data_IF_338767646950
#
_entry.id   IF_338767646950
#
_cell.length_a   1.000
_cell.length_b   1.000
_cell.length_c   1.000
_cell.angle_alpha   90.00
_cell.angle_beta   90.00
_cell.angle_gamma   90.00
#
_symmetry.space_group_name_H-M   'P 1'
#
loop_
_entity.id
_entity.type
_entity.pdbx_description
1 polymer ?
#
# COMPACT_ATOMS: atom_id res chain seq x y z
N UNK A 1 -10.66 -13.49 2.35
CA UNK A 1 -9.99 -12.74 3.73
C UNK A 1 -10.93 -12.45 4.40
N UNK A 2 -11.22 -12.47 5.78
CA UNK A 2 -12.17 -12.54 6.59
C UNK A 2 -12.53 -10.74 6.98
N UNK A 3 -13.06 -10.88 6.87
CA UNK A 3 -13.79 -9.42 6.97
C UNK A 3 -13.34 -8.40 8.12
N UNK A 4 -12.82 -7.28 8.19
CA UNK A 4 -12.05 -6.53 9.08
C UNK A 4 -12.46 -5.12 8.93
N UNK A 5 -14.10 -5.06 9.48
CA UNK A 5 -14.29 -3.61 9.68
C UNK A 5 -13.76 -2.55 10.11
N UNK A 6 -12.90 -2.72 11.04
CA UNK A 6 -11.79 -1.21 11.69
C UNK A 6 -11.25 -0.78 10.93
N UNK A 7 -10.22 -1.18 9.67
CA UNK A 7 -9.95 -0.77 8.39
C UNK A 7 -10.79 0.23 7.91
N UNK A 8 -11.71 -0.41 7.62
CA UNK A 8 -12.94 0.76 6.55
C UNK A 8 -13.41 1.94 7.51
N UNK A 9 -13.77 1.61 8.67
CA UNK A 9 -14.37 2.19 9.87
C UNK A 9 -13.30 3.84 10.24
N UNK A 10 -12.11 2.99 10.22
CA UNK A 10 -11.12 4.43 10.42
C UNK A 10 -10.33 5.33 9.57
N UNK A 11 -10.25 4.70 8.59
CA UNK A 11 -9.63 5.23 7.01
C UNK A 11 -10.79 6.09 6.17
N UNK A 12 -12.02 5.30 6.44
CA UNK A 12 -13.05 6.28 5.88
C UNK A 12 -13.79 7.54 7.09
N UNK A 13 -13.71 7.45 7.88
CA UNK A 13 -13.83 8.38 9.12
C UNK A 13 -12.51 9.48 8.50
N UNK A 14 -11.42 9.35 8.03
CA UNK A 14 -10.47 9.85 7.92
C UNK A 14 -10.16 10.69 6.83
N UNK A 15 -10.92 10.05 5.74
CA UNK A 15 -11.11 10.44 4.12
C UNK A 15 -12.37 11.50 4.23
N UNK A 16 -13.25 11.24 5.10
CA UNK A 16 -14.52 11.86 4.88
C UNK A 16 -14.22 13.35 4.95
N UNK A 17 -13.32 14.01 5.72
CA UNK A 17 -13.15 15.46 5.29
C UNK A 17 -12.67 15.90 3.97
N UNK A 18 -11.62 15.22 3.35
CA UNK A 18 -10.92 15.86 2.69
C UNK A 18 -11.61 15.54 1.47
N UNK A 19 -12.29 14.17 1.31
CA UNK A 19 -13.71 14.37 -0.18
C UNK A 19 -14.34 15.21 -0.08
N UNK A 20 -15.41 15.82 1.32
CA UNK A 20 -16.44 16.42 1.34
C UNK A 20 -15.75 18.06 0.68
N UNK A 21 -14.28 18.40 0.92
CA UNK A 21 -13.66 19.48 0.12
C UNK A 21 -13.94 19.33 -1.48
N UNK A 22 -13.17 17.90 -1.54
CA UNK A 22 -13.02 17.96 -2.70
C UNK A 22 -14.18 17.79 -3.63
N UNK A 23 -15.14 16.81 -3.51
CA UNK A 23 -16.14 16.58 -4.14
C UNK A 23 -17.51 16.81 -3.50
N UNK A 24 -17.67 17.21 -2.31
CA UNK A 24 -18.79 17.65 -1.96
C UNK A 24 -19.66 16.97 -0.58
N UNK A 25 -20.64 17.09 0.27
CA UNK A 25 -20.85 16.34 1.26
C UNK A 25 -21.70 14.88 0.85
N UNK A 26 -22.91 15.40 -0.30
CA UNK A 26 -23.70 14.61 -0.69
C UNK A 26 -23.01 13.01 -1.54
N UNK A 27 -22.17 13.69 -2.23
CA UNK A 27 -21.03 12.64 -3.08
C UNK A 27 -20.43 11.85 -2.20
N UNK A 28 -19.76 12.17 -1.43
CA UNK A 28 -19.06 11.41 -0.30
C UNK A 28 -19.47 10.58 0.37
N UNK A 29 -20.61 11.12 1.10
CA UNK A 29 -21.11 10.29 1.82
C UNK A 29 -22.09 9.02 1.12
N UNK A 30 -22.56 9.51 0.02
CA UNK A 30 -22.94 8.54 -0.86
C UNK A 30 -22.19 7.55 -1.02
N UNK A 31 -20.77 7.78 -1.51
CA UNK A 31 -19.57 7.09 -1.95
C UNK A 31 -18.93 6.39 -0.55
N UNK A 32 -18.92 6.25 0.12
CA UNK A 32 -18.66 5.33 1.62
C UNK A 32 -19.85 4.84 2.13
N UNK A 33 -20.74 4.85 1.96
CA UNK A 33 -21.84 4.19 2.03
C UNK A 33 -21.71 3.15 1.27
N UNK A 34 -21.82 3.30 -0.41
CA UNK A 34 -21.64 2.38 -1.42
C UNK A 34 -20.60 1.64 -1.63
N UNK A 35 -19.00 2.15 -0.64
CA UNK A 35 -18.09 1.73 -0.31
C UNK A 35 -17.83 0.21 0.10
N UNK A 36 -18.60 0.15 1.35
CA UNK A 36 -18.70 -0.90 2.31
C UNK A 36 -19.04 -1.78 1.96
N UNK A 37 -20.11 -2.33 1.15
CA UNK A 37 -20.35 -3.25 0.07
C UNK A 37 -19.49 -3.32 -0.57
N UNK A 38 -19.09 -2.75 -1.27
CA UNK A 38 -18.02 -2.99 -2.59
C UNK A 38 -16.57 -3.61 -1.39
N UNK A 39 -15.67 -3.10 -0.82
CA UNK A 39 -15.13 -3.37 0.42
C UNK A 39 -15.12 -5.08 0.69
N UNK A 40 -16.15 -5.49 1.10
CA UNK A 40 -17.16 -6.83 1.61
C UNK A 40 -16.42 -7.91 0.69
N UNK A 41 -17.12 -7.47 -0.61
CA UNK A 41 -17.48 -8.23 -1.62
C UNK A 41 -15.70 -8.40 -2.32
N UNK A 42 -15.13 -7.31 -2.18
CA UNK A 42 -13.95 -7.56 -2.50
C UNK A 42 -12.79 -8.17 -1.91
N UNK A 43 -13.15 -8.36 -0.67
CA UNK A 43 -12.48 -9.37 0.43
C UNK A 43 -13.24 -10.42 0.45
N UNK A 44 -14.24 -10.96 0.11
CA UNK A 44 -14.90 -12.33 -0.40
C UNK A 44 -13.91 -12.83 -1.70
N UNK A 45 -13.84 -12.05 -2.25
CA UNK A 45 -13.11 -12.56 -4.09
C UNK A 45 -11.48 -12.87 -3.98
N UNK A 46 -11.18 -12.18 -2.60
CA UNK A 46 -9.84 -12.59 -2.15
C UNK A 46 -9.49 -14.02 -1.83
N UNK A 47 -8.15 -14.28 -1.88
CA UNK A 47 -7.59 -15.22 -1.47
C UNK A 47 -7.05 -15.31 -0.20
N UNK A 48 -7.35 -16.19 0.94
CA UNK A 48 -7.08 -15.55 2.11
C UNK A 48 -5.31 -15.89 1.97
N UNK A 49 -4.64 -15.22 2.59
CA UNK A 49 -3.60 -15.29 2.75
C UNK A 49 -2.74 -15.05 3.94
N UNK A 50 -3.49 -15.65 5.08
CA UNK A 50 -3.25 -15.81 6.47
C UNK A 50 -3.96 -14.54 6.85
N UNK A 51 -4.95 -14.82 8.23
CA UNK A 51 -5.40 -13.79 9.12
C UNK A 51 -4.19 -13.08 10.36
N UNK A 52 -3.26 -13.43 10.47
CA UNK A 52 -1.83 -13.23 10.93
C UNK A 52 -0.74 -12.69 9.96
N UNK A 53 -0.46 -12.40 8.45
CA UNK A 53 -0.05 -12.17 8.11
C UNK A 53 0.29 -10.84 7.85
N UNK A 54 1.31 -10.60 8.15
CA UNK A 54 2.12 -9.11 8.59
C UNK A 54 1.65 -8.08 7.11
N UNK A 55 1.44 -8.65 5.94
CA UNK A 55 0.81 -8.09 5.13
C UNK A 55 -0.24 -7.68 4.42
N UNK A 56 -1.10 -8.73 5.31
CA UNK A 56 -2.62 -8.39 5.22
C UNK A 56 -3.34 -6.90 5.65
N UNK A 57 -2.48 -6.14 6.50
CA UNK A 57 -2.92 -4.89 6.22
C UNK A 57 -3.01 -4.17 5.03
N UNK A 58 -1.89 -4.16 4.51
CA UNK A 58 -2.04 -3.41 2.91
C UNK A 58 -3.44 -3.66 2.36
N UNK A 59 -3.57 -4.83 2.24
CA UNK A 59 -4.97 -5.60 1.40
C UNK A 59 -6.23 -4.42 1.78
N UNK A 60 -6.50 -4.67 3.18
CA UNK A 60 -7.48 -4.19 4.36
C UNK A 60 -7.78 -2.42 3.76
N UNK A 61 -6.20 -1.83 4.08
CA UNK A 61 -5.91 -0.54 3.23
C UNK A 61 -6.25 0.00 2.10
N UNK A 62 -5.90 -0.71 1.02
CA UNK A 62 -5.62 -0.80 -0.27
C UNK A 62 -7.15 -0.39 -0.69
N UNK A 63 -8.25 -1.60 -0.37
CA UNK A 63 -9.62 -1.89 -0.67
C UNK A 63 -10.13 -1.17 0.22
N UNK A 64 -9.87 -0.09 1.12
CA UNK A 64 -10.82 0.88 1.56
C UNK A 64 -10.91 1.96 0.50
N UNK A 65 -9.48 2.31 -0.14
CA UNK A 65 -9.17 3.14 -1.10
C UNK A 65 -10.00 2.56 -2.47
N UNK A 66 -10.01 2.14 -2.56
CA UNK A 66 -10.54 1.44 -3.97
C UNK A 66 -11.36 1.25 -4.05
N UNK A 67 -12.25 1.16 -3.18
CA UNK A 67 -13.75 0.71 -2.78
C UNK A 67 -14.43 2.01 -2.81
N UNK A 68 -13.43 2.57 -1.87
CA UNK A 68 -14.49 4.74 -1.99
C UNK A 68 -13.94 4.82 -3.46
N UNK A 69 -13.20 5.04 -4.23
CA UNK A 69 -12.63 5.33 -5.44
C UNK A 69 -13.57 5.05 -6.23
N UNK A 70 -13.97 3.97 -6.46
CA UNK A 70 -15.22 3.00 -6.94
C UNK A 70 -16.25 3.59 -7.39
N UNK A 71 -16.82 3.39 -5.73
CA UNK A 71 -18.32 3.45 -5.40
C UNK A 71 -18.72 4.68 -5.70
N UNK A 72 -17.53 6.21 -5.64
CA UNK A 72 -18.06 7.51 -5.75
C UNK A 72 -18.07 8.39 -7.51
N UNK A 73 -17.24 7.05 -8.32
CA UNK A 73 -16.71 7.38 -9.77
C UNK A 73 -15.95 8.43 -9.62
N UNK A 74 -15.06 8.63 -8.81
CA UNK A 74 -14.07 9.80 -8.32
C UNK A 74 -13.03 9.37 -9.60
N UNK A 75 -12.80 10.60 -9.95
CA UNK A 75 -11.54 10.65 -10.67
C UNK A 75 -10.11 10.38 -9.98
N UNK A 76 -9.15 9.45 -10.62
CA UNK A 76 -8.41 8.68 -9.98
C UNK A 76 -6.92 9.88 -9.69
N UNK A 77 -7.11 10.80 -9.95
CA UNK A 77 -6.14 11.96 -9.45
C UNK A 77 -6.96 13.15 -8.51
N UNK A 78 -8.05 13.03 -8.73
CA UNK A 78 -8.60 14.06 -7.70
C UNK A 78 -8.54 13.28 -6.59
N UNK A 79 -8.51 12.01 -6.49
CA UNK A 79 -8.25 10.69 -5.26
C UNK A 79 -7.47 10.96 -4.64
N UNK A 80 -6.41 10.71 -5.76
CA UNK A 80 -5.00 10.75 -5.12
C UNK A 80 -4.68 11.88 -4.65
N UNK A 81 -5.31 13.43 -4.78
CA UNK A 81 -5.36 14.26 -3.66
C UNK A 81 -5.32 13.81 -2.31
N UNK A 82 -6.89 13.34 -2.48
CA UNK A 82 -6.89 13.42 -1.33
C UNK A 82 -6.47 12.41 -0.25
N UNK A 83 -5.72 11.44 -0.74
CA UNK A 83 -4.86 10.20 -0.42
C UNK A 83 -3.73 10.78 0.23
N UNK A 84 -3.10 11.61 -0.49
CA UNK A 84 -1.93 12.91 -0.01
C UNK A 84 -2.57 13.69 1.33
N UNK A 85 -3.88 14.29 1.15
CA UNK A 85 -4.27 14.43 2.36
C UNK A 85 -4.63 13.78 3.64
N UNK A 86 -5.23 12.71 3.30
CA UNK A 86 -5.08 11.71 4.38
C UNK A 86 -4.18 11.31 5.33
N UNK A 87 -2.80 11.11 4.41
CA UNK A 87 -1.27 10.62 4.61
C UNK A 87 -0.84 11.78 5.40
N UNK A 88 -1.33 13.20 4.99
CA UNK A 88 -0.67 14.11 5.62
C UNK A 88 -1.52 14.62 6.99
N UNK A 89 -2.62 13.70 7.45
CA UNK A 89 -3.03 14.11 9.09
C UNK A 89 -2.46 14.03 9.81
N UNK A 90 -2.14 14.61 11.11
CA UNK A 90 -1.50 14.61 12.20
C UNK A 90 -1.87 13.48 12.72
N UNK A 91 -2.99 12.99 12.96
CA UNK A 91 -3.43 11.28 13.60
C UNK A 91 -2.59 10.24 13.10
N UNK A 92 -2.36 10.16 11.45
CA UNK A 92 -2.02 9.41 10.83
C UNK A 92 -0.66 9.77 11.16
N UNK A 93 0.29 10.03 10.78
CA UNK A 93 1.57 10.70 11.30
C UNK A 93 2.31 10.26 12.59
N UNK A 94 1.36 10.25 13.27
CA UNK A 94 1.71 10.01 15.16
C UNK A 94 1.50 8.54 15.04
N UNK A 95 0.27 8.08 14.85
CA UNK A 95 -0.17 6.46 14.69
C UNK A 95 1.40 5.26 14.38
N UNK A 96 1.86 6.36 12.46
CA UNK A 96 2.49 5.57 12.22
C UNK A 96 4.44 6.07 12.95
N UNK A 97 4.52 6.83 13.69
CA UNK A 97 5.63 7.18 14.53
C UNK A 97 6.34 8.01 13.33
N UNK A 98 7.78 8.54 14.03
CA UNK A 98 8.86 8.82 13.30
C UNK A 98 9.97 8.00 12.54
N UNK A 99 10.47 7.93 11.51
CA UNK A 99 11.70 7.29 11.04
C UNK A 99 12.22 8.00 9.69
N UNK A 100 13.86 7.71 10.07
CA UNK A 100 14.60 8.41 8.84
C UNK A 100 15.33 7.67 8.01
N UNK A 101 15.03 7.79 6.83
CA UNK A 101 16.23 6.76 6.31
C UNK A 101 17.11 7.15 5.86
N UNK A 102 17.90 8.35 6.52
CA UNK A 102 19.08 8.90 6.22
C UNK A 102 20.03 8.25 7.88
N UNK A 103 19.19 7.62 8.50
CA UNK A 103 19.52 7.09 9.97
C UNK A 103 20.03 5.35 9.57
N UNK A 104 21.17 5.14 9.28
CA UNK A 104 21.68 4.14 9.21
C UNK A 104 20.82 3.00 9.97
N UNK A 105 20.34 3.16 11.11
CA UNK A 105 19.56 2.23 12.30
C UNK A 105 18.25 2.13 11.76
N UNK A 106 17.93 2.84 11.36
CA UNK A 106 16.18 2.85 10.95
C UNK A 106 16.46 2.36 9.37
N UNK A 107 16.58 2.76 8.40
CA UNK A 107 17.11 1.76 7.73
C UNK A 107 17.17 0.68 8.03
N UNK A 108 18.19 0.14 8.59
CA UNK A 108 18.12 -1.36 8.96
C UNK A 108 17.35 -2.09 9.84
N UNK A 109 16.35 -1.54 10.28
CA UNK A 109 15.28 -1.74 11.24
C UNK A 109 14.13 -1.62 10.49
N UNK A 110 13.94 -1.29 8.74
CA UNK A 110 13.44 -1.38 7.68
C UNK A 110 13.48 -2.35 6.83
N UNK A 111 14.67 -2.86 7.25
CA UNK A 111 15.45 -4.19 6.17
C UNK A 111 14.97 -5.12 7.16
N UNK A 112 15.55 -5.58 8.59
CA UNK A 112 14.99 -6.25 9.13
C UNK A 112 13.25 -6.27 9.01
N UNK A 113 12.33 -5.72 9.13
CA UNK A 113 10.97 -6.04 9.14
C UNK A 113 11.11 -6.69 7.68
N UNK A 114 11.33 -6.53 6.43
CA UNK A 114 11.12 -7.04 4.85
C UNK A 114 12.10 -8.28 5.35
N UNK A 115 12.81 -8.71 6.00
CA UNK A 115 12.52 -10.09 6.25
C UNK A 115 12.10 -10.93 7.66
N UNK A 116 11.70 -10.26 8.20
CA UNK A 116 10.81 -10.61 8.98
C UNK A 116 9.29 -10.85 8.38
N UNK A 117 8.98 -10.45 7.41
CA UNK A 117 8.25 -10.94 6.76
C UNK A 117 8.18 -11.58 5.42
N UNK A 118 9.14 -12.06 5.52
CA UNK A 118 9.58 -12.94 4.04
C UNK A 118 9.93 -14.08 4.96
N UNK A 119 10.50 -14.27 6.44
CA UNK A 119 10.42 -15.26 7.29
C UNK A 119 8.87 -16.25 7.56
N UNK A 120 8.28 -15.25 7.32
CA UNK A 120 6.78 -15.32 7.91
C UNK A 120 6.24 -16.28 6.74
N UNK A 121 6.17 -15.71 5.38
CA UNK A 121 6.00 -16.77 3.76
C UNK A 121 6.68 -17.61 4.41
N UNK A 122 8.07 -17.91 4.65
CA UNK A 122 8.32 -19.31 4.60
C UNK A 122 7.94 -20.25 5.19
N UNK A 123 7.53 -19.74 7.02
CA UNK A 123 6.85 -20.89 8.18
C UNK A 123 5.28 -20.70 7.87
N UNK A 124 4.66 -20.44 6.14
CA UNK A 124 3.82 -20.79 6.26
C UNK A 124 3.61 -21.08 4.62
N UNK A 125 4.00 -22.39 4.10
CA UNK A 125 3.75 -22.98 2.76
C UNK A 125 2.86 -22.65 1.90
N UNK A 126 1.68 -22.90 2.94
CA UNK A 126 -0.11 -23.19 2.64
C UNK A 126 -0.08 -21.63 1.97
N UNK A 127 0.17 -20.21 1.82
CA UNK A 127 -0.01 -18.93 1.86
C UNK A 127 0.70 -18.89 0.30
N UNK A 128 2.20 -19.59 0.34
CA UNK A 128 3.43 -19.62 -0.93
C UNK A 128 3.05 -18.84 -1.99
N UNK A 129 1.85 -19.40 -2.89
CA UNK A 129 1.51 -18.80 -4.15
C UNK A 129 -0.24 -18.20 -3.86
N UNK A 130 -0.45 -17.43 -2.36
CA UNK A 130 -1.51 -16.64 -2.37
C UNK A 130 -0.79 -15.37 -1.32
N UNK A 131 0.46 -15.52 -0.80
CA UNK A 131 0.74 -14.12 -1.02
C UNK A 131 2.13 -12.96 -1.36
N UNK A 132 3.01 -12.46 -1.11
CA UNK A 132 4.23 -11.76 -1.75
C UNK A 132 5.19 -12.58 -1.36
N UNK A 133 6.23 -12.77 -2.36
CA UNK A 133 7.36 -13.32 -2.40
C UNK A 133 8.33 -12.59 -1.93
N UNK A 134 9.00 -12.49 -1.36
CA UNK A 134 10.08 -11.18 -1.13
C UNK A 134 11.77 -11.55 -1.76
N UNK A 135 11.91 -11.42 -2.41
CA UNK A 135 13.51 -11.24 -3.30
C UNK A 135 14.47 -10.09 -2.68
N UNK A 136 15.50 -10.35 -2.40
CA UNK A 136 16.42 -9.64 -1.72
C UNK A 136 17.99 -9.56 -2.88
N UNK A 137 18.39 -8.80 -3.44
CA UNK A 137 19.83 -8.10 -3.69
C UNK A 137 20.87 -7.43 -3.11
N UNK A 138 21.56 -7.65 -2.35
CA UNK A 138 22.55 -6.80 -1.31
C UNK A 138 23.27 -6.11 -2.51
N UNK A 139 24.16 -7.32 -3.44
CA UNK A 139 24.45 -6.91 -4.47
C UNK A 139 24.89 -5.81 -5.25
N UNK A 140 23.23 -6.02 -5.61
CA UNK A 140 22.77 -5.01 -7.28
C UNK A 140 22.84 -3.18 -6.81
N UNK A 141 22.59 -2.93 -5.76
CA UNK A 141 22.88 -1.23 -5.42
C UNK A 141 23.78 -1.59 -3.92
N UNK A 142 24.83 -0.33 -4.50
CA UNK A 142 25.29 -0.13 -3.00
C UNK A 142 24.98 0.76 -2.01
N UNK A 143 24.33 2.18 -2.35
CA UNK A 143 23.60 2.73 -1.40
C UNK A 143 22.37 1.90 -0.98
N UNK A 144 21.62 2.13 0.56
CA UNK A 144 20.08 2.13 0.46
C UNK A 144 20.12 0.42 0.72
N UNK A 145 18.90 0.27 0.28
CA UNK A 145 17.86 -1.17 0.59
C UNK A 145 17.31 -1.74 -0.58
N UNK A 146 17.45 -2.92 -1.08
CA UNK A 146 16.91 -3.43 -1.73
C UNK A 146 16.29 -4.57 -1.91
N UNK A 147 14.63 -4.68 -2.82
CA UNK A 147 14.02 -5.46 -2.88
C UNK A 147 13.54 -5.77 -4.37
N UNK A 148 12.56 -6.67 -4.68
CA UNK A 148 11.27 -6.55 -5.29
C UNK A 148 10.03 -8.37 -5.00
N UNK A 149 9.46 -7.60 -5.23
CA UNK A 149 8.00 -9.03 -5.60
C UNK A 149 7.98 -9.28 -6.83
N UNK A 150 7.91 -10.60 -7.26
CA UNK A 150 7.44 -11.41 -8.66
C UNK A 150 5.81 -11.49 -8.63
N UNK A 151 5.32 -11.56 -7.19
CA UNK A 151 3.82 -12.14 -6.90
C UNK A 151 3.37 -10.51 -6.13
N UNK A 152 2.18 -10.16 -6.30
CA UNK A 152 1.26 -9.24 -5.61
C UNK A 152 -0.14 -9.58 -5.23
N UNK A 153 -0.59 -10.01 -4.12
CA UNK A 153 -1.94 -10.13 -4.17
C UNK A 153 -2.76 -9.45 -4.23
N UNK A 154 -2.26 -8.06 -3.81
CA UNK A 154 -3.18 -6.95 -4.69
C UNK A 154 -3.34 -6.99 -5.94
N UNK A 155 -2.22 -7.27 -6.67
CA UNK A 155 -1.95 -7.06 -8.57
C UNK A 155 -3.15 -8.29 -8.93
N UNK A 156 -2.65 -9.96 -8.32
CA UNK A 156 -3.62 -10.30 -8.94
C UNK A 156 -5.24 -10.28 -8.55
N UNK A 157 -5.35 -9.84 -7.67
CA UNK A 157 -7.25 -9.31 -6.99
C UNK A 157 -7.50 -8.85 -8.47
N UNK A 158 -6.68 -7.27 -8.44
CA UNK A 158 -7.13 -6.40 -9.42
C UNK A 158 -7.20 -6.71 -11.03
N UNK A 159 -6.64 -7.73 -11.16
CA UNK A 159 -6.40 -8.26 -12.50
C UNK A 159 -7.74 -9.11 -12.76
N UNK A 160 -8.10 -9.71 -11.92
CA UNK A 160 -9.17 -11.14 -11.71
C UNK A 160 -10.39 -10.29 -11.54
N UNK A 161 -10.36 -8.88 -11.21
CA UNK A 161 -11.87 -8.22 -11.08
C UNK A 161 -11.87 -7.04 -11.34
N UNK A 162 -10.87 -6.38 -12.20
CA UNK A 162 -11.56 -5.36 -12.82
C UNK A 162 -11.00 -3.96 -12.10
N UNK A 163 -9.63 -3.88 -11.48
CA UNK A 163 -8.93 -2.87 -10.78
C UNK A 163 -7.94 -2.29 -10.76
N UNK A 164 -7.10 -3.00 -12.15
CA UNK A 164 -5.97 -2.44 -12.69
C UNK A 164 -6.04 -0.77 -13.66
N UNK A 165 -6.85 0.16 -13.27
CA UNK A 165 -7.50 0.81 -13.41
C UNK A 165 -7.13 2.36 -12.02
N UNK A 166 -7.06 0.95 -10.97
CA UNK A 166 -7.48 1.90 -9.49
C UNK A 166 -6.15 1.33 -8.79
N UNK A 167 -5.25 0.39 -9.19
CA UNK A 167 -4.20 -0.53 -8.20
C UNK A 167 -3.28 0.44 -7.91
N UNK A 168 -3.05 0.87 -9.17
CA UNK A 168 -1.20 2.16 -9.34
C UNK A 168 -1.76 2.85 -8.64
N UNK A 169 -2.83 3.69 -8.37
CA UNK A 169 -2.86 4.72 -6.99
C UNK A 169 -2.76 3.78 -5.73
N UNK A 170 -2.69 2.71 -5.27
CA UNK A 170 -2.51 2.32 -4.06
C UNK A 170 -1.17 1.86 -4.47
N UNK A 171 -0.53 1.57 -5.64
CA UNK A 171 1.01 1.65 -5.40
C UNK A 171 1.90 2.38 -5.33
N UNK A 172 1.21 4.16 -5.28
CA UNK A 172 1.98 5.43 -5.31
C UNK A 172 1.82 5.81 -3.78
N UNK A 173 1.36 5.01 -3.25
CA UNK A 173 1.20 5.15 -1.41
C UNK A 173 2.52 4.83 -1.11
N UNK A 174 3.27 4.22 -2.05
CA UNK A 174 4.56 4.01 -1.51
C UNK A 174 5.69 5.17 -1.47
N UNK A 175 5.45 5.74 -2.31
CA UNK A 175 6.18 7.14 -2.28
C UNK A 175 6.37 7.59 -1.83
N UNK A 176 4.47 8.11 -1.28
CA UNK A 176 4.35 9.09 0.12
C UNK A 176 4.84 8.51 1.20
N UNK A 177 4.79 7.21 1.69
CA UNK A 177 5.44 6.93 2.50
C UNK A 177 6.88 6.81 2.64
N UNK A 178 7.70 6.86 2.00
CA UNK A 178 9.03 6.55 1.68
C UNK A 178 9.35 8.20 2.14
N UNK A 179 9.00 9.09 1.51
CA UNK A 179 8.91 10.34 1.31
C UNK A 179 8.96 10.83 2.98
N UNK A 180 7.79 10.72 3.41
CA UNK A 180 7.79 11.12 4.85
C UNK A 180 8.69 10.24 5.80
N UNK A 181 9.30 9.66 5.01
CA UNK A 181 10.56 8.83 5.99
C UNK A 181 11.97 9.64 5.85
N UNK A 182 12.08 10.37 5.15
CA UNK A 182 13.55 11.13 4.19
C UNK A 182 14.00 10.25 3.73
N UNK A 183 13.12 9.19 2.56
CA UNK A 183 13.60 8.27 1.77
C UNK A 183 13.18 8.61 0.07
N UNK A 184 14.19 7.86 -0.83
CA UNK A 184 13.01 7.98 -1.79
C UNK A 184 13.35 7.11 -2.51
N UNK A 185 12.11 6.41 -2.73
CA UNK A 185 11.84 5.00 -3.66
C UNK A 185 12.13 5.11 -5.31
N UNK A 186 13.00 4.49 -5.73
CA UNK A 186 13.44 4.23 -6.81
C UNK A 186 13.06 3.28 -7.41
N UNK A 187 12.15 3.08 -8.69
CA UNK A 187 11.62 2.19 -9.29
C UNK A 187 11.30 2.28 -10.66
N UNK A 188 11.55 1.25 -11.94
CA UNK A 188 11.27 1.19 -12.68
C UNK A 188 9.87 0.82 -13.31
N UNK A 189 9.65 -0.25 -12.28
CA UNK A 189 8.33 -1.23 -12.75
C UNK A 189 7.43 -1.51 -11.76
N UNK A 190 6.27 -1.95 -11.87
CA UNK A 190 5.28 -2.60 -10.98
C UNK A 190 4.53 -3.55 -11.42
N UNK A 191 4.15 -4.77 -11.28
CA UNK A 191 3.24 -5.47 -11.69
C UNK A 191 2.16 -4.86 -12.35
N UNK A 192 1.91 -3.89 -11.37
CA UNK A 192 0.43 -3.45 -11.37
C UNK A 192 0.59 -2.55 -13.06
N UNK A 193 1.59 -1.70 -13.33
CA UNK A 193 1.99 -1.00 -14.51
C UNK A 193 2.19 -2.38 -15.97
N UNK A 194 1.92 -3.58 -15.57
CA UNK A 194 2.57 -4.86 -15.97
C UNK A 194 3.82 -5.28 -16.76
N UNK A 195 4.56 -4.37 -15.76
CA UNK A 195 5.80 -5.11 -15.16
C UNK A 195 6.27 -6.32 -14.65
N UNK A 196 7.36 -6.85 -14.52
CA UNK A 196 7.82 -8.64 -14.15
C UNK A 196 7.78 -8.76 -13.09
N UNK A 197 8.04 -7.44 -12.20
CA UNK A 197 8.33 -7.12 -10.61
C UNK A 197 7.51 -5.86 -9.87
N UNK A 198 7.60 -6.04 -8.67
CA UNK A 198 7.30 -4.56 -8.45
C UNK A 198 8.65 -4.52 -7.77
N UNK A 199 9.60 -3.73 -7.63
CA UNK A 199 10.68 -2.98 -7.84
C UNK A 199 10.80 -1.89 -6.43
N UNK A 200 11.60 -2.41 -5.35
CA UNK A 200 11.98 -1.38 -4.55
C UNK A 200 13.19 -1.43 -4.50
N UNK A 201 13.69 0.07 -4.66
CA UNK A 201 15.13 0.64 -4.10
C UNK A 201 15.26 1.93 -3.64
N UNK A 202 15.15 1.54 -1.83
CA UNK A 202 14.91 3.04 -1.46
C UNK A 202 16.48 3.07 -0.42
N UNK A 203 16.29 4.53 -0.74
CA UNK A 203 17.73 5.28 -0.43
C UNK A 203 17.09 6.59 0.45
N UNK A 204 18.39 6.98 1.29
CA UNK A 204 17.79 8.15 2.50
C UNK A 204 17.80 9.52 1.29
N UNK A 205 17.10 10.03 1.57
CA UNK A 205 16.69 11.73 0.48
C UNK A 205 17.68 12.66 0.64
N UNK A 206 18.98 12.35 1.79
CA UNK A 206 20.07 12.96 1.42
C UNK A 206 21.08 12.42 0.60
N UNK A 207 21.18 11.13 0.24
CA UNK A 207 22.02 10.53 -0.91
C UNK A 207 21.42 11.29 -2.09
N UNK A 208 22.74 11.93 -3.25
CA UNK A 208 21.69 12.81 -4.03
C UNK A 208 22.58 12.09 -5.49
N UNK A 209 23.78 11.18 -5.16
CA UNK A 209 23.94 10.12 -6.22
C UNK A 209 23.92 8.84 -5.97
N UNK A 210 22.89 8.21 -5.74
CA UNK A 210 22.91 6.68 -5.41
C UNK A 210 23.36 5.63 -6.15
N UNK A 211 24.17 4.80 -5.41
CA UNK A 211 24.93 3.58 -6.47
C UNK A 211 24.63 2.29 -6.35
#
# INVERSE_FOLDING_TARGET
MKYKGIYFSLISFLLKKPMIRKFGKNKTEESIKKARVLYKRMLEKTEDIGSNNPMSGNIYSAYVFMAVCRAGNFCVDDFKEVIVEFFNNKLIGKLRGGFDLNNPEDMKKFSDRMHRMEKWADKHPEYKDKTWDFNFDEDLHRDGFYYHFTRCPLEKFARDNGYLDLLPMCCDIDYLMFEKGKGVLHRESTLASGGKICDYWIVGDKNRDPK
#
